data_IF_923263412193
#
_entry.id   IF_923263412193
#
_cell.length_a   1.000
_cell.length_b   1.000
_cell.length_c   1.000
_cell.angle_alpha   90.00
_cell.angle_beta   90.00
_cell.angle_gamma   90.00
#
_symmetry.space_group_name_H-M   'P 1'
#
loop_
_entity.id
_entity.type
_entity.pdbx_description
1 polymer ?
#
# COMPACT_ATOMS: atom_id res chain seq x y z
N UNK A 1 -18.18 -0.49 13.66
CA UNK A 1 -18.11 0.62 12.26
C UNK A 1 -16.96 1.01 11.56
N UNK A 2 -16.97 0.46 10.62
CA UNK A 2 -15.43 0.82 9.81
C UNK A 2 -15.87 1.99 8.91
N UNK A 3 -14.32 2.89 8.77
CA UNK A 3 -14.76 4.54 8.62
C UNK A 3 -13.43 4.40 7.93
N UNK A 4 -13.29 4.93 6.54
CA UNK A 4 -12.24 4.53 5.55
C UNK A 4 -12.07 6.25 5.18
N UNK A 5 -11.01 6.96 5.25
CA UNK A 5 -10.42 8.09 4.96
C UNK A 5 -9.20 8.32 4.23
N UNK A 6 -9.43 9.53 3.41
CA UNK A 6 -8.41 9.15 2.55
C UNK A 6 -7.18 10.53 2.73
N UNK A 7 -6.10 10.32 2.59
CA UNK A 7 -4.84 11.49 2.96
C UNK A 7 -4.75 11.54 3.92
N UNK A 8 -5.42 11.12 5.30
CA UNK A 8 -5.01 11.52 6.31
C UNK A 8 -3.25 11.70 6.91
N UNK A 9 -2.31 10.69 6.38
CA UNK A 9 -1.15 10.48 6.68
C UNK A 9 -0.94 10.52 8.10
N UNK A 10 -1.52 10.14 8.86
CA UNK A 10 -1.09 10.38 10.30
C UNK A 10 0.69 9.47 10.54
N UNK A 11 1.37 10.48 11.54
CA UNK A 11 2.61 9.70 12.02
C UNK A 11 2.15 8.67 12.32
N UNK A 12 2.13 8.93 13.61
CA UNK A 12 1.56 7.89 14.74
C UNK A 12 1.04 6.61 14.46
N UNK A 13 -0.06 6.57 13.27
CA UNK A 13 -1.23 5.61 13.19
C UNK A 13 -0.28 4.90 11.97
N UNK A 14 0.52 5.20 11.16
CA UNK A 14 1.41 4.51 10.09
C UNK A 14 2.77 3.91 11.17
N UNK A 15 3.18 4.41 12.05
CA UNK A 15 4.30 3.66 12.99
C UNK A 15 3.43 2.51 13.74
N UNK A 16 2.54 3.11 14.30
CA UNK A 16 1.59 1.96 14.98
C UNK A 16 1.32 0.79 14.39
N UNK A 17 0.98 0.98 12.84
CA UNK A 17 0.62 0.03 11.95
C UNK A 17 1.55 -1.00 11.53
N UNK A 18 2.56 -0.45 11.18
CA UNK A 18 4.15 -1.06 10.96
C UNK A 18 4.86 -2.09 12.04
N UNK A 19 4.98 -1.32 13.55
CA UNK A 19 5.07 -2.27 14.57
C UNK A 19 3.84 -3.48 14.89
N UNK A 20 2.57 -3.65 14.20
CA UNK A 20 1.32 -4.20 14.83
C UNK A 20 1.65 -5.20 13.39
N UNK A 21 1.95 -5.13 12.26
CA UNK A 21 2.47 -5.87 11.36
C UNK A 21 3.63 -6.73 11.31
N UNK A 22 4.39 -6.48 12.65
CA UNK A 22 5.84 -6.97 12.90
C UNK A 22 6.62 -6.68 11.79
N UNK A 23 6.71 -5.46 11.02
CA UNK A 23 7.58 -4.93 10.36
C UNK A 23 8.37 -4.33 10.97
N UNK A 24 8.45 -3.53 12.22
CA UNK A 24 9.10 -2.56 12.89
C UNK A 24 9.02 -0.88 12.45
N UNK A 25 8.55 -0.64 13.15
CA UNK A 25 8.04 1.35 13.13
C UNK A 25 9.63 2.10 12.95
N UNK A 26 9.63 3.23 11.44
CA UNK A 26 10.99 4.13 11.85
C UNK A 26 10.52 5.36 13.13
N UNK A 27 12.10 5.73 13.16
CA UNK A 27 11.62 7.29 14.10
C UNK A 27 10.88 8.01 13.53
N UNK A 28 10.21 8.99 14.62
CA UNK A 28 8.85 9.93 13.52
C UNK A 28 9.44 10.61 12.47
N UNK A 29 10.49 11.55 12.47
CA UNK A 29 11.26 12.05 11.80
C UNK A 29 11.31 11.45 9.98
N UNK A 30 11.77 9.84 10.39
CA UNK A 30 12.01 9.06 8.68
C UNK A 30 10.45 9.10 8.49
N UNK A 31 8.92 8.46 8.98
CA UNK A 31 8.13 8.31 9.22
C UNK A 31 7.70 10.11 8.26
N UNK A 32 7.92 10.73 9.13
CA UNK A 32 6.95 12.22 8.54
C UNK A 32 7.41 12.22 6.91
N UNK A 33 8.65 12.28 6.86
CA UNK A 33 9.56 12.87 5.50
C UNK A 33 8.79 11.47 4.53
N UNK A 34 8.95 10.31 4.72
CA UNK A 34 8.39 9.46 3.92
C UNK A 34 7.34 9.51 3.03
N UNK A 35 6.14 9.75 4.21
CA UNK A 35 4.58 10.29 4.07
C UNK A 35 4.40 11.48 3.39
N UNK A 36 5.49 12.21 3.72
CA UNK A 36 5.25 13.25 2.22
C UNK A 36 5.33 13.46 0.76
N UNK A 37 5.97 12.03 0.66
CA UNK A 37 6.08 11.71 -0.62
C UNK A 37 4.72 10.65 -1.00
N UNK A 38 3.97 10.20 -0.50
CA UNK A 38 2.85 9.92 -0.72
C UNK A 38 1.95 10.38 -2.07
N UNK A 39 1.34 9.63 -2.99
CA UNK A 39 0.78 10.55 -3.93
C UNK A 39 -1.01 10.71 -3.14
N UNK A 40 -1.00 9.25 -2.78
CA UNK A 40 -2.77 9.16 -2.31
C UNK A 40 -2.77 8.01 -1.42
N UNK A 41 -3.27 8.16 -0.04
CA UNK A 41 -3.37 7.14 0.86
C UNK A 41 -4.87 6.67 1.51
N UNK A 42 -4.97 5.66 1.88
CA UNK A 42 -6.38 5.67 2.63
C UNK A 42 -5.81 4.71 4.08
N UNK A 43 -6.74 4.80 4.87
CA UNK A 43 -6.20 5.04 6.11
C UNK A 43 -7.68 4.46 6.71
N UNK A 44 -7.67 3.44 7.12
CA UNK A 44 -9.51 2.56 7.62
C UNK A 44 -9.06 2.74 9.38
N UNK A 45 -10.58 2.68 9.58
CA UNK A 45 -10.94 2.43 11.01
C UNK A 45 -11.80 1.77 11.54
N UNK A 46 -12.10 1.38 12.40
CA UNK A 46 -13.04 0.56 13.71
C UNK A 46 -12.96 1.37 14.51
N UNK A 47 -14.45 2.30 15.23
CA UNK A 47 -14.40 2.36 16.69
C UNK A 47 -12.99 3.49 16.47
N UNK A 48 -13.08 4.28 15.54
CA UNK A 48 -11.77 5.64 15.90
C UNK A 48 -10.48 4.93 15.53
N UNK A 49 -10.44 3.68 15.95
CA UNK A 49 -9.14 3.04 16.04
C UNK A 49 -8.99 2.86 14.28
N UNK A 50 -7.10 2.88 14.44
CA UNK A 50 -6.54 2.61 12.75
C UNK A 50 -6.13 1.18 12.74
N UNK A 51 -7.06 0.68 11.68
CA UNK A 51 -7.13 -0.78 11.39
C UNK A 51 -6.15 -1.37 10.76
N UNK A 52 -6.10 -0.32 9.57
CA UNK A 52 -4.92 -0.63 8.29
C UNK A 52 -4.97 0.57 7.36
N UNK A 53 -4.10 0.60 6.15
CA UNK A 53 -3.52 1.57 5.66
C UNK A 53 -2.94 1.27 4.31
N UNK A 54 -2.38 1.62 3.67
CA UNK A 54 -2.24 1.74 2.02
C UNK A 54 -2.30 2.88 0.97
N UNK A 55 -0.93 3.19 0.57
CA UNK A 55 -0.88 4.42 -0.27
C UNK A 55 -0.03 4.31 -1.67
N UNK A 56 -0.11 4.89 -2.55
CA UNK A 56 0.52 4.87 -3.84
C UNK A 56 1.94 6.34 -3.55
N UNK A 57 2.86 5.42 -3.87
CA UNK A 57 3.74 6.40 -4.38
C UNK A 57 4.41 6.02 -5.81
N UNK A 58 5.59 7.18 -6.36
CA UNK A 58 6.09 7.51 -7.86
C UNK A 58 6.12 8.92 -7.92
N UNK A 59 5.78 8.48 -9.25
CA UNK A 59 5.64 10.15 -10.21
C UNK A 59 4.73 10.61 -10.43
N UNK A 60 3.17 9.49 -10.43
CA UNK A 60 2.36 9.31 -10.42
C UNK A 60 1.49 9.88 -12.41
N UNK A 61 3.06 9.62 -13.00
CA UNK A 61 2.73 9.84 -14.38
C UNK A 61 2.58 8.86 -15.41
N UNK A 62 3.78 8.24 -15.16
CA UNK A 62 4.76 7.34 -15.60
C UNK A 62 4.62 5.97 -15.10
N UNK A 63 4.52 6.14 -13.96
CA UNK A 63 4.15 4.90 -12.45
C UNK A 63 3.82 5.53 -11.20
N UNK A 64 2.93 4.30 -10.83
CA UNK A 64 2.55 4.66 -9.27
C UNK A 64 3.20 2.94 -8.85
N UNK A 65 3.11 2.69 -7.54
CA UNK A 65 3.67 1.99 -6.97
C UNK A 65 2.89 1.94 -5.62
N UNK A 66 2.78 0.44 -5.41
CA UNK A 66 1.34 0.57 -4.53
C UNK A 66 1.98 -0.50 -3.29
N UNK A 67 1.82 0.30 -2.04
CA UNK A 67 3.39 0.44 -0.82
C UNK A 67 2.42 0.19 0.38
N UNK A 68 2.83 -0.57 1.45
CA UNK A 68 2.37 -0.36 3.08
C UNK A 68 1.16 -0.43 2.88
N UNK A 69 0.32 -1.83 2.42
CA UNK A 69 -0.33 -2.17 2.78
C UNK A 69 -0.60 -3.08 3.81
N UNK A 70 -1.43 -2.49 4.82
CA UNK A 70 -1.08 -3.18 6.23
C UNK A 70 -2.71 -3.33 6.89
N UNK A 71 -3.10 -4.59 7.53
CA UNK A 71 -3.98 -4.78 7.83
C UNK A 71 -3.56 -5.45 9.57
N UNK A 72 -4.08 -4.60 10.61
CA UNK A 72 -3.69 -5.28 11.88
C UNK A 72 -4.27 -6.54 11.58
N UNK A 73 -3.11 -7.73 13.03
CA UNK A 73 -3.61 -9.18 12.99
C UNK A 73 -5.19 -9.21 12.78
N UNK A 74 -5.65 -8.85 13.89
CA UNK A 74 -6.92 -9.20 14.71
C UNK A 74 -7.88 -8.82 13.61
N UNK A 75 -7.61 -7.95 12.62
CA UNK A 75 -8.62 -7.55 11.13
C UNK A 75 -8.33 -8.36 10.26
N UNK A 76 -7.36 -9.04 10.30
CA UNK A 76 -7.26 -9.71 8.65
C UNK A 76 -8.26 -10.35 8.20
N UNK A 77 -8.66 -11.27 7.14
CA UNK A 77 -9.77 -11.59 6.79
C UNK A 77 -11.21 -10.71 6.83
N UNK A 78 -11.32 -9.75 7.30
CA UNK A 78 -12.60 -9.09 7.51
C UNK A 78 -12.66 -8.12 6.57
N UNK A 79 -12.22 -8.67 5.21
CA UNK A 79 -11.75 -7.68 3.97
C UNK A 79 -11.85 -6.28 3.75
N UNK A 80 -10.82 -5.95 4.82
CA UNK A 80 -10.12 -4.75 4.90
C UNK A 80 -8.93 -4.33 4.12
N UNK A 81 -8.42 -5.56 4.11
CA UNK A 81 -7.36 -5.32 2.51
C UNK A 81 -7.62 -4.98 1.12
N UNK A 82 -9.37 -5.78 0.90
CA UNK A 82 -10.07 -5.65 -0.05
C UNK A 82 -10.48 -4.14 -0.43
N UNK A 83 -10.97 -3.69 0.74
CA UNK A 83 -11.55 -2.34 0.79
C UNK A 83 -10.45 -1.20 0.34
N UNK A 84 -9.04 -1.45 1.06
CA UNK A 84 -7.93 -0.60 1.06
C UNK A 84 -7.65 -1.07 -0.70
N UNK A 85 -7.45 -1.66 -1.22
CA UNK A 85 -7.22 -2.34 -3.14
C UNK A 85 -8.25 -1.73 -3.55
N UNK A 86 -9.18 -1.29 -3.21
CA UNK A 86 -10.14 -0.97 -4.09
C UNK A 86 -10.10 0.32 -4.53
N UNK A 87 -10.44 1.31 -3.10
CA UNK A 87 -9.50 2.66 -3.20
C UNK A 87 -8.75 2.71 -3.64
N UNK A 88 -7.19 2.15 -3.43
CA UNK A 88 -6.10 2.65 -4.57
C UNK A 88 -6.49 2.18 -6.15
N UNK A 89 -7.10 1.50 -6.24
CA UNK A 89 -7.43 1.01 -7.89
C UNK A 89 -8.07 2.06 -7.82
N UNK A 90 -9.31 2.56 -7.47
CA UNK A 90 -10.05 3.92 -7.96
C UNK A 90 -9.37 4.79 -8.34
N UNK A 91 -8.08 5.45 -7.33
CA UNK A 91 -7.31 6.43 -7.56
C UNK A 91 -6.42 5.67 -9.32
N UNK A 92 -6.13 5.03 -9.56
CA UNK A 92 -4.99 4.25 -10.25
C UNK A 92 -6.15 4.67 -11.22
N UNK A 93 -7.50 4.54 -11.54
CA UNK A 93 -8.40 4.79 -12.70
C UNK A 93 -8.23 6.31 -13.12
N UNK A 94 -8.36 7.06 -12.20
CA UNK A 94 -8.43 8.24 -12.17
C UNK A 94 -7.22 9.20 -12.78
N UNK A 95 -6.09 8.21 -12.21
CA UNK A 95 -4.70 8.82 -12.80
C UNK A 95 -4.45 8.47 -14.23
N UNK A 96 -5.13 7.28 -14.14
CA UNK A 96 -5.21 6.87 -15.87
C UNK A 96 -5.77 7.58 -16.98
N UNK A 97 -6.98 7.73 -16.55
CA UNK A 97 -7.26 9.06 -17.47
C UNK A 97 -6.47 10.21 -17.72
N UNK A 98 -6.10 10.93 -17.15
CA UNK A 98 -5.00 11.56 -17.49
C UNK A 98 -3.15 11.36 -18.18
N UNK A 99 -3.11 10.05 -17.85
CA UNK A 99 -2.25 9.35 -17.62
C UNK A 99 -2.14 7.99 -18.61
N UNK A 100 -2.22 7.99 -19.24
CA UNK A 100 -2.71 6.80 -20.41
C UNK A 100 -2.02 5.46 -20.16
N UNK A 101 -0.27 5.81 -19.93
CA UNK A 101 0.62 4.91 -20.64
C UNK A 101 1.27 4.39 -18.77
N UNK A 102 0.74 5.06 -17.70
CA UNK A 102 1.00 5.32 -16.29
C UNK A 102 0.87 3.48 -15.74
N UNK A 103 2.10 3.17 -15.24
CA UNK A 103 2.31 1.68 -14.66
C UNK A 103 2.19 1.54 -13.39
N UNK A 104 1.52 0.25 -13.14
CA UNK A 104 1.36 0.23 -11.61
C UNK A 104 2.19 -1.40 -11.12
N UNK A 105 2.88 -1.32 -9.98
CA UNK A 105 3.47 -2.14 -9.71
C UNK A 105 3.79 -2.24 -8.05
N UNK A 106 3.96 -3.70 -7.62
CA UNK A 106 3.55 -3.57 -6.11
C UNK A 106 4.83 -4.93 -5.78
N UNK A 107 5.24 -5.01 -4.86
CA UNK A 107 5.76 -6.12 -4.57
C UNK A 107 5.04 -6.50 -3.52
N UNK A 108 4.55 -8.31 -3.56
CA UNK A 108 3.86 -8.68 -2.47
C UNK A 108 4.40 -9.24 -1.10
N UNK A 109 4.15 -8.93 -0.11
CA UNK A 109 4.93 -9.91 0.97
C UNK A 109 4.65 -11.47 0.80
N UNK A 110 5.80 -12.25 1.11
CA UNK A 110 6.25 -13.55 0.68
C UNK A 110 4.64 -13.93 1.30
N UNK A 111 4.15 -14.88 0.43
CA UNK A 111 2.96 -15.84 0.61
C UNK A 111 1.67 -14.76 0.15
N UNK A 112 1.65 -13.74 -0.07
CA UNK A 112 0.58 -12.69 -0.59
C UNK A 112 0.15 -12.47 -1.87
N UNK A 113 1.02 -13.26 -2.68
CA UNK A 113 0.77 -13.31 -4.10
C UNK A 113 -1.20 -13.27 -4.66
N UNK A 114 -1.55 -14.24 -4.06
CA UNK A 114 -2.75 -14.57 -4.24
C UNK A 114 -3.83 -13.91 -4.12
N UNK A 115 -3.40 -13.09 -3.15
CA UNK A 115 -4.03 -11.53 -2.96
C UNK A 115 -4.19 -10.74 -3.66
N UNK A 116 -3.20 -10.85 -4.53
CA UNK A 116 -3.16 -9.47 -4.71
C UNK A 116 -3.36 -9.94 -6.64
N UNK A 117 -3.43 -11.00 -6.96
CA UNK A 117 -3.87 -11.75 -8.17
C UNK A 117 -5.52 -11.78 -8.65
N UNK A 118 -6.00 -11.95 -6.79
CA UNK A 118 -7.78 -11.32 -7.14
C UNK A 118 -7.92 -10.05 -7.79
N UNK A 119 -6.95 -8.87 -8.23
CA UNK A 119 -6.75 -7.62 -8.15
C UNK A 119 -7.25 -7.44 -9.47
N UNK A 120 -6.29 -8.55 -10.48
CA UNK A 120 -5.23 -8.58 -11.77
C UNK A 120 -4.29 -8.59 -11.75
N UNK A 121 -3.36 -8.77 -10.65
CA UNK A 121 -2.04 -8.37 -10.72
C UNK A 121 -1.27 -10.10 -11.18
N UNK A 122 -0.61 -9.88 -11.69
CA UNK A 122 0.12 -11.09 -12.12
C UNK A 122 2.10 -11.10 -11.76
N UNK A 123 2.40 -12.19 -11.36
CA UNK A 123 3.76 -11.49 -11.35
C UNK A 123 4.85 -11.43 -12.40
N UNK A 124 6.04 -10.25 -12.74
CA UNK A 124 6.18 -9.98 -13.67
C UNK A 124 7.04 -11.10 -14.43
N UNK A 125 6.82 -12.64 -14.25
CA UNK A 125 7.84 -13.11 -14.94
C UNK A 125 6.19 -13.80 -16.13
N UNK A 126 5.31 -14.12 -15.22
CA UNK A 126 3.82 -14.55 -16.23
C UNK A 126 3.96 -13.34 -17.30
N UNK A 127 4.30 -12.02 -17.24
CA UNK A 127 4.01 -10.83 -17.87
C UNK A 127 5.24 -10.78 -19.18
N UNK A 128 5.34 -11.89 -19.09
CA UNK A 128 7.12 -11.92 -19.65
C UNK A 128 8.10 -11.32 -19.72
N UNK A 129 8.14 -10.40 -18.15
CA UNK A 129 9.32 -9.09 -18.03
C UNK A 129 10.17 -10.24 -16.62
N UNK A 130 11.15 -9.06 -17.44
CA UNK A 130 12.25 -10.16 -15.68
C UNK A 130 12.09 -9.39 -14.42
N UNK A 131 12.43 -10.19 -13.25
CA UNK A 131 11.87 -10.08 -11.87
C UNK A 131 12.20 -8.84 -11.20
N UNK A 132 11.41 -8.36 -10.63
CA UNK A 132 11.43 -7.05 -9.51
C UNK A 132 12.84 -8.03 -8.65
N UNK A 133 13.31 -6.74 -8.62
CA UNK A 133 14.34 -7.03 -8.06
C UNK A 133 15.11 -6.37 -6.54
N UNK A 134 15.61 -6.74 -4.75
CA UNK A 134 16.05 -5.80 -4.40
C UNK A 134 17.50 -5.38 -3.87
N UNK A 135 18.18 -4.71 -3.38
CA UNK A 135 19.59 -4.79 -3.21
C UNK A 135 19.95 -5.36 -1.96
N UNK A 136 20.82 -6.97 -2.09
CA UNK A 136 20.84 -6.99 -0.89
C UNK A 136 21.36 -6.49 0.54
N UNK A 137 21.39 -6.65 1.27
CA UNK A 137 22.07 -5.84 2.25
C UNK A 137 21.15 -4.91 2.96
N UNK A 138 20.22 -4.58 2.52
CA UNK A 138 19.72 -3.38 2.90
C UNK A 138 18.01 -3.44 3.60
N UNK A 139 17.72 -4.66 2.96
CA UNK A 139 16.50 -5.33 4.05
C UNK A 139 16.93 -5.65 5.27
N UNK A 140 15.75 -5.31 6.02
CA UNK A 140 16.14 -6.18 7.62
C UNK A 140 16.01 -7.67 8.06
#
# INVERSE_FOLDING_TARGET
>A
MILIKENVNNIDEFNYLYDAVGWGSYEKEISRKSLKNTIYSVSVYEEDKIVGFGRLIGDGICFVYIHDVMVIPEHQNNKIGTQIMNKLLDKIAEIKLENPYVRVYLGASKGKEKFYERFGFITRDKANLGSGMILEGFED
#
